data_IF_415666264016
#
_entry.id   IF_415666264016
#
_cell.length_a   1.000
_cell.length_b   1.000
_cell.length_c   1.000
_cell.angle_alpha   90.00
_cell.angle_beta   90.00
_cell.angle_gamma   90.00
#
_symmetry.space_group_name_H-M   'P 1'
#
loop_
_entity.id
_entity.type
_entity.pdbx_description
1 polymer ?
#
# COMPACT_ATOMS: atom_id res chain seq x y z
N UNK A 1 -12.09 34.95 16.42
CA UNK A 1 -13.44 34.19 17.53
C UNK A 1 -14.44 34.62 16.14
N UNK A 2 -15.58 34.58 16.52
CA UNK A 2 -16.78 34.69 15.37
C UNK A 2 -16.42 35.14 13.95
N UNK A 3 -15.84 34.38 13.53
CA UNK A 3 -15.16 33.86 11.76
C UNK A 3 -15.44 32.31 11.73
N UNK A 4 -15.77 32.29 10.32
CA UNK A 4 -15.46 30.83 9.82
C UNK A 4 -14.25 30.23 9.69
N UNK A 5 -14.17 29.45 9.90
CA UNK A 5 -13.05 28.66 10.31
C UNK A 5 -12.58 28.11 8.21
N UNK A 6 -13.66 28.21 7.28
CA UNK A 6 -12.78 27.92 6.05
C UNK A 6 -12.62 29.02 5.43
N UNK A 7 -12.54 30.57 6.02
CA UNK A 7 -11.85 31.43 5.51
C UNK A 7 -10.45 31.14 5.90
N UNK A 8 -9.84 30.71 6.09
CA UNK A 8 -8.58 30.28 7.04
C UNK A 8 -8.03 29.26 5.71
N UNK A 9 -8.46 28.29 5.20
CA UNK A 9 -8.03 27.25 4.59
C UNK A 9 -8.57 27.62 2.86
N UNK A 10 -6.66 27.45 2.13
CA UNK A 10 -6.39 27.36 1.17
C UNK A 10 -7.55 27.25 0.10
N UNK A 11 -8.11 27.78 -0.61
CA UNK A 11 -9.34 27.49 -2.09
C UNK A 11 -9.42 26.09 -2.50
N UNK A 12 -7.94 25.48 -2.55
CA UNK A 12 -8.27 23.80 -3.44
C UNK A 12 -8.34 22.91 -1.98
N UNK A 13 -8.18 23.09 -1.06
CA UNK A 13 -8.80 22.10 0.11
C UNK A 13 -10.14 22.47 0.79
N UNK A 14 -10.54 23.03 0.64
CA UNK A 14 -11.74 23.51 0.95
C UNK A 14 -13.09 22.35 0.39
N UNK A 15 -13.28 22.08 -0.31
CA UNK A 15 -13.58 20.67 -1.14
C UNK A 15 -13.20 19.73 -0.36
N UNK A 16 -11.88 19.16 -0.06
CA UNK A 16 -11.51 17.84 0.86
C UNK A 16 -11.84 17.97 2.12
N UNK A 17 -11.55 19.45 2.80
CA UNK A 17 -12.46 19.86 3.99
C UNK A 17 -14.20 19.44 4.05
N UNK A 18 -14.60 19.69 3.36
CA UNK A 18 -16.21 19.82 3.53
C UNK A 18 -16.78 18.10 3.09
N UNK A 19 -15.84 17.44 2.43
CA UNK A 19 -16.22 16.33 1.62
C UNK A 19 -15.94 15.27 3.32
N UNK A 20 -14.37 15.88 3.50
CA UNK A 20 -14.45 14.82 5.35
C UNK A 20 -15.30 15.04 6.27
N UNK A 21 -15.81 16.13 6.83
CA UNK A 21 -16.59 16.72 7.54
C UNK A 21 -18.18 16.02 7.32
N UNK A 22 -18.37 16.05 5.79
CA UNK A 22 -20.11 15.88 5.49
C UNK A 22 -19.98 14.15 5.84
N UNK A 23 -18.85 13.39 5.47
CA UNK A 23 -18.68 11.92 5.52
C UNK A 23 -18.40 11.66 7.27
N UNK A 24 -17.92 12.42 8.37
CA UNK A 24 -18.15 12.09 9.54
C UNK A 24 -19.77 12.82 10.52
N UNK A 25 -20.19 13.63 9.69
CA UNK A 25 -21.76 14.04 9.98
C UNK A 25 -22.81 12.89 9.55
N UNK A 26 -22.22 12.27 8.39
CA UNK A 26 -23.27 10.74 7.76
C UNK A 26 -23.02 9.48 8.95
N UNK A 27 -21.60 9.26 9.74
CA UNK A 27 -21.73 8.29 10.39
C UNK A 27 -22.60 8.34 11.67
N UNK A 28 -22.95 9.43 11.98
CA UNK A 28 -24.53 9.83 13.12
C UNK A 28 -25.56 9.46 13.38
N UNK A 29 -25.91 8.72 12.15
CA UNK A 29 -27.66 8.50 11.82
C UNK A 29 -27.91 6.91 11.87
N UNK A 30 -27.26 6.20 12.28
CA UNK A 30 -27.11 4.50 12.50
C UNK A 30 -26.82 3.99 13.72
N UNK A 31 -27.01 4.57 14.72
CA UNK A 31 -26.58 4.26 16.12
C UNK A 31 -27.16 4.48 17.00
N UNK A 32 -28.04 3.04 17.86
CA UNK A 32 -28.77 3.01 18.89
C UNK A 32 -28.48 3.91 20.27
N UNK A 33 -29.40 4.67 20.97
CA UNK A 33 -28.74 5.92 22.00
C UNK A 33 -27.92 5.14 23.28
N UNK A 34 -27.20 3.93 23.49
CA UNK A 34 -27.08 3.26 24.54
C UNK A 34 -25.69 3.09 24.89
N UNK A 35 -24.62 3.61 24.08
CA UNK A 35 -23.32 3.78 24.40
C UNK A 35 -22.56 5.36 23.77
N UNK A 36 -21.49 5.75 24.60
CA UNK A 36 -20.98 6.74 24.64
C UNK A 36 -20.01 6.15 23.18
N UNK A 37 -20.02 6.17 21.94
CA UNK A 37 -19.08 5.21 21.37
C UNK A 37 -18.16 6.71 20.64
N UNK A 38 -16.86 6.28 20.89
CA UNK A 38 -15.42 7.63 20.72
C UNK A 38 -16.20 7.45 19.28
N UNK A 39 -16.63 8.78 18.73
CA UNK A 39 -16.32 9.01 17.72
C UNK A 39 -14.97 8.74 16.56
N UNK A 40 -14.92 8.31 15.49
CA UNK A 40 -13.47 8.04 14.72
C UNK A 40 -12.81 9.23 14.54
N UNK A 41 -11.98 9.61 15.31
CA UNK A 41 -11.23 10.85 14.74
C UNK A 41 -10.62 10.78 12.92
N UNK A 42 -11.08 11.88 12.75
CA UNK A 42 -11.16 12.10 11.12
C UNK A 42 -9.36 13.26 11.10
N UNK A 43 -8.61 13.03 9.84
CA UNK A 43 -7.48 13.38 10.05
C UNK A 43 -7.73 14.14 8.19
N UNK A 44 -7.29 14.89 8.36
CA UNK A 44 -7.25 15.80 7.08
C UNK A 44 -5.96 16.26 6.66
N UNK A 45 -5.03 16.65 5.55
CA UNK A 45 -3.98 17.69 5.50
C UNK A 45 -4.71 19.05 4.83
N UNK A 46 -4.51 19.79 5.50
CA UNK A 46 -4.93 21.24 4.81
C UNK A 46 -3.75 22.57 5.10
N UNK A 47 -4.04 23.16 4.16
CA UNK A 47 -3.15 24.67 3.98
C UNK A 47 -4.17 25.72 4.78
N UNK A 48 -3.33 26.17 6.15
CA UNK A 48 -3.96 27.22 6.92
C UNK A 48 -2.96 28.50 6.31
N UNK A 49 -3.95 29.62 6.04
CA UNK A 49 -3.70 30.96 6.30
C UNK A 49 -2.77 31.34 7.14
N UNK A 50 -1.67 31.71 7.02
CA UNK A 50 -0.71 32.54 8.25
C UNK A 50 -1.09 34.13 8.52
N UNK A 51 -1.23 34.23 9.63
CA UNK A 51 -1.36 35.95 10.06
C UNK A 51 -0.62 36.39 9.73
N UNK A 52 -0.56 37.58 8.83
CA UNK A 52 0.16 38.81 8.43
C UNK A 52 0.15 39.75 9.70
N UNK A 53 1.37 39.98 10.42
CA UNK A 53 1.05 40.46 11.70
C UNK A 53 0.98 41.93 11.25
N UNK A 54 0.13 42.90 11.99
CA UNK A 54 0.11 44.40 11.87
C UNK A 54 1.69 45.69 11.74
N UNK A 55 2.77 44.67 12.83
CA UNK A 55 3.74 44.68 13.12
C UNK A 55 4.62 45.22 12.10
N UNK A 56 4.58 44.46 10.53
CA UNK A 56 5.55 44.07 9.76
C UNK A 56 5.24 45.54 8.81
N UNK A 57 4.19 46.43 8.42
CA UNK A 57 4.09 47.69 7.44
C UNK A 57 3.33 48.40 7.77
N UNK A 58 3.37 49.66 7.85
CA UNK A 58 2.49 50.92 7.67
C UNK A 58 2.67 51.07 6.04
N UNK A 59 3.16 49.79 5.25
CA UNK A 59 3.08 50.33 3.63
C UNK A 59 2.09 49.23 2.96
N UNK A 60 1.10 49.85 2.15
CA UNK A 60 0.18 48.79 1.82
C UNK A 60 0.83 49.02 0.51
N UNK A 61 1.00 47.90 0.19
CA UNK A 61 1.46 47.41 -0.94
C UNK A 61 1.72 45.23 -1.64
N UNK A 62 0.60 44.76 -1.18
CA UNK A 62 0.23 42.89 -2.33
C UNK A 62 1.21 42.39 -0.97
N UNK A 63 -0.22 41.87 0.14
CA UNK A 63 0.48 41.17 1.03
C UNK A 63 -0.20 39.80 0.59
N UNK A 64 0.97 39.13 -0.36
CA UNK A 64 0.68 37.69 -0.43
C UNK A 64 0.51 37.22 0.08
N UNK A 65 -0.54 36.18 0.35
CA UNK A 65 -1.86 35.49 1.46
C UNK A 65 -0.69 34.25 1.34
N UNK A 66 0.39 34.07 2.70
CA UNK A 66 1.15 32.72 2.82
C UNK A 66 0.12 32.21 3.47
N UNK A 67 0.29 30.58 3.39
CA UNK A 67 -0.33 29.25 3.60
C UNK A 67 0.28 28.47 4.57
N UNK A 68 0.50 27.51 5.49
CA UNK A 68 1.43 26.78 5.56
C UNK A 68 0.48 25.23 6.36
N UNK A 69 1.03 23.99 5.79
CA UNK A 69 0.22 22.94 5.80
C UNK A 69 0.53 22.55 7.39
N UNK A 70 -0.94 22.42 7.41
CA UNK A 70 -1.25 21.18 9.02
C UNK A 70 -2.04 20.34 8.75
N UNK A 71 -1.53 19.25 9.60
CA UNK A 71 -2.22 18.01 9.99
C UNK A 71 -3.60 18.36 11.02
N UNK A 72 -4.50 18.24 9.97
CA UNK A 72 -5.99 18.73 11.05
C UNK A 72 -6.76 17.93 11.50
N UNK A 73 -6.98 17.51 12.93
CA UNK A 73 -7.80 16.26 13.31
C UNK A 73 -9.11 16.92 13.34
N UNK A 74 -9.84 16.42 13.31
CA UNK A 74 -11.61 16.68 13.58
C UNK A 74 -12.35 15.24 14.35
N UNK A 75 -13.09 16.01 15.23
CA UNK A 75 -13.76 15.50 16.38
C UNK A 75 -14.99 16.10 16.32
N UNK A 76 -15.89 15.19 16.47
CA UNK A 76 -17.41 15.86 16.76
C UNK A 76 -17.70 15.72 18.03
N UNK A 77 -18.38 16.43 18.45
CA UNK A 77 -19.04 16.19 19.92
C UNK A 77 -20.61 16.74 20.25
N UNK A 78 -21.01 15.65 20.64
CA UNK A 78 -22.72 15.93 20.79
C UNK A 78 -22.99 16.63 21.77
N UNK A 79 -23.33 17.64 22.73
CA UNK A 79 -24.28 17.77 23.65
C UNK A 79 -25.56 18.25 23.38
N UNK A 80 -25.63 17.34 24.03
CA UNK A 80 -27.59 17.62 24.70
C UNK A 80 -27.61 18.16 25.80
N UNK A 81 -28.36 19.74 25.67
CA UNK A 81 -28.99 20.54 26.15
C UNK A 81 -30.26 20.32 26.50
N UNK A 82 -31.20 20.69 27.16
CA UNK A 82 -32.58 21.43 27.87
C UNK A 82 -33.59 22.03 26.96
N UNK A 83 -32.49 22.32 26.25
CA UNK A 83 -33.10 23.38 24.99
C UNK A 83 -33.06 22.43 23.41
N UNK A 84 -32.42 21.42 23.65
CA UNK A 84 -32.20 20.62 22.04
C UNK A 84 -30.68 19.98 21.64
N UNK A 85 -31.03 19.11 20.75
CA UNK A 85 -29.34 18.42 20.62
C UNK A 85 -28.23 19.48 19.65
N UNK A 86 -27.36 19.95 20.12
CA UNK A 86 -26.19 20.66 19.36
C UNK A 86 -25.17 19.89 19.37
N UNK A 87 -24.78 19.98 17.90
CA UNK A 87 -23.39 19.04 17.71
C UNK A 87 -21.79 20.16 17.34
N UNK A 88 -20.89 19.78 18.05
CA UNK A 88 -19.57 20.69 17.92
C UNK A 88 -18.56 20.35 17.44
N UNK A 89 -17.95 20.84 16.43
CA UNK A 89 -16.62 20.57 15.66
C UNK A 89 -15.39 21.01 16.65
N UNK A 90 -14.64 20.10 17.18
CA UNK A 90 -13.41 20.28 17.78
C UNK A 90 -12.27 20.18 16.42
N UNK A 91 -11.42 21.05 16.27
CA UNK A 91 -10.29 21.01 15.54
C UNK A 91 -8.95 21.16 16.21
N UNK A 92 -8.05 20.06 15.68
CA UNK A 92 -6.74 20.11 16.27
C UNK A 92 -6.02 20.23 15.14
N UNK A 93 -5.03 20.88 15.19
CA UNK A 93 -4.08 21.13 13.25
C UNK A 93 -3.07 21.55 14.46
N UNK A 94 -1.90 20.55 13.67
CA UNK A 94 -0.65 20.34 13.75
C UNK A 94 -0.02 20.60 12.68
N UNK A 95 1.16 21.58 13.02
CA UNK A 95 1.81 22.32 11.65
C UNK A 95 2.45 20.77 10.95
N UNK A 96 2.80 21.06 9.70
CA UNK A 96 3.84 20.08 9.03
C UNK A 96 5.31 20.80 8.79
N UNK A 97 6.27 20.57 8.64
CA UNK A 97 7.69 20.90 8.17
C UNK A 97 8.03 20.13 7.47
N UNK A 98 9.02 20.38 6.43
CA UNK A 98 10.10 19.63 5.66
C UNK A 98 10.92 18.68 6.37
N UNK A 99 10.72 17.39 5.35
CA UNK A 99 11.74 16.71 6.57
C UNK A 99 12.71 16.69 6.12
N UNK A 100 13.49 17.54 5.65
CA UNK A 100 15.13 17.72 5.46
C UNK A 100 15.34 19.20 6.35
N UNK A 101 16.35 19.05 6.47
CA UNK A 101 16.84 20.33 7.83
C UNK A 101 18.28 21.05 6.90
N UNK A 102 19.26 20.55 5.56
CA UNK A 102 19.85 20.85 4.34
C UNK A 102 19.43 20.56 3.39
N UNK A 103 20.20 21.30 2.27
CA UNK A 103 20.43 20.74 1.06
C UNK A 103 20.89 19.79 0.48
N UNK A 104 20.19 18.89 -0.19
CA UNK A 104 20.72 17.63 -0.38
C UNK A 104 21.45 16.51 0.77
N UNK A 105 20.26 16.67 1.91
CA UNK A 105 20.17 15.44 2.96
C UNK A 105 20.20 14.58 2.58
N UNK A 106 21.12 12.75 2.75
CA UNK A 106 21.29 11.54 2.54
C UNK A 106 20.35 11.49 4.14
N UNK A 107 19.29 11.27 4.01
CA UNK A 107 18.57 10.34 5.57
C UNK A 107 18.93 8.88 5.64
N UNK A 108 19.90 8.76 6.69
CA UNK A 108 20.20 7.64 7.35
C UNK A 108 19.13 6.55 7.64
N UNK A 109 18.19 6.58 8.08
CA UNK A 109 16.90 5.96 8.23
C UNK A 109 15.45 6.78 8.08
N UNK A 110 15.02 6.85 6.96
CA UNK A 110 13.91 7.46 5.90
C UNK A 110 12.44 6.42 6.76
N UNK A 111 11.87 6.74 7.22
CA UNK A 111 10.64 6.58 7.50
C UNK A 111 9.42 6.34 5.66
N UNK A 112 9.39 4.78 5.62
CA UNK A 112 8.96 4.58 3.80
C UNK A 112 8.08 5.13 3.78
N UNK A 113 7.02 5.78 2.84
CA UNK A 113 5.86 5.94 2.36
C UNK A 113 5.57 5.10 1.70
N UNK A 114 3.57 4.60 0.96
CA UNK A 114 3.06 4.30 0.06
C UNK A 114 2.62 4.60 -0.72
N UNK A 115 2.61 4.75 -2.34
CA UNK A 115 1.92 5.24 -3.42
C UNK A 115 1.12 4.13 -4.08
N UNK A 116 -0.04 4.31 -4.55
CA UNK A 116 -1.06 3.41 -5.39
C UNK A 116 -1.70 3.65 -6.48
N UNK A 117 -0.92 3.80 -7.55
CA UNK A 117 -1.68 3.92 -9.24
C UNK A 117 -2.48 2.68 -10.04
N UNK A 118 -3.12 3.58 -10.46
CA UNK A 118 -4.23 2.56 -11.41
C UNK A 118 -2.93 2.15 -12.77
N UNK A 119 -3.43 1.27 -13.33
CA UNK A 119 -2.96 0.62 -14.65
C UNK A 119 -2.52 1.89 -15.54
N UNK A 120 -3.85 2.67 -15.72
CA UNK A 120 -3.43 4.07 -16.57
C UNK A 120 -2.57 4.94 -15.92
N UNK A 121 -1.93 5.03 -14.76
CA UNK A 121 -0.85 5.89 -14.16
C UNK A 121 -1.38 6.49 -13.38
N UNK A 122 -3.02 6.74 -13.11
CA UNK A 122 -3.27 7.52 -11.89
C UNK A 122 -3.70 6.96 -10.36
N UNK A 123 -2.97 8.29 -9.97
CA UNK A 123 -2.40 8.18 -8.51
C UNK A 123 -4.05 7.97 -7.41
N UNK A 124 -4.11 6.46 -7.10
CA UNK A 124 -5.80 6.46 -6.11
C UNK A 124 -5.49 6.75 -4.45
N UNK A 125 -4.32 5.99 -4.03
CA UNK A 125 -3.91 6.35 -3.09
C UNK A 125 -2.67 7.50 -2.93
N UNK A 126 -1.99 7.85 -1.61
CA UNK A 126 -0.78 8.51 -1.66
C UNK A 126 -1.10 8.53 0.09
N UNK A 127 0.63 8.09 0.48
CA UNK A 127 0.36 7.92 2.01
C UNK A 127 0.36 9.46 2.59
N UNK A 128 0.02 9.54 3.54
CA UNK A 128 0.02 10.83 4.38
C UNK A 128 1.36 11.19 4.90
N UNK A 129 2.54 10.26 5.12
CA UNK A 129 3.92 10.34 5.49
C UNK A 129 4.74 11.01 4.41
N UNK A 130 4.07 10.94 3.31
CA UNK A 130 4.75 11.69 2.07
C UNK A 130 4.75 13.10 1.82
N UNK A 131 3.94 13.41 2.69
CA UNK A 131 3.85 15.21 2.72
C UNK A 131 4.79 15.62 3.29
N UNK A 132 5.58 15.39 4.09
CA UNK A 132 6.96 15.97 4.80
C UNK A 132 7.87 15.92 3.89
N UNK A 133 7.73 14.64 3.13
CA UNK A 133 9.12 14.32 2.14
C UNK A 133 8.88 14.83 0.33
N UNK A 134 7.64 15.19 0.16
CA UNK A 134 7.39 15.84 -1.41
C UNK A 134 6.47 17.40 -1.57
N UNK A 135 6.50 17.30 -0.26
CA UNK A 135 5.12 18.90 -0.07
C UNK A 135 3.88 18.83 -0.98
N UNK A 136 3.66 17.44 -1.37
CA UNK A 136 1.89 17.58 -1.88
C UNK A 136 1.11 17.50 -1.00
N UNK A 137 0.19 17.77 -0.40
CA UNK A 137 -1.07 17.09 0.20
C UNK A 137 -1.47 16.01 -0.77
N UNK A 138 -1.84 15.05 -0.05
CA UNK A 138 -2.81 13.84 -1.03
C UNK A 138 -3.73 14.02 -1.74
N UNK A 139 -4.57 14.66 -1.66
CA UNK A 139 -5.56 15.44 -2.22
C UNK A 139 -5.34 16.53 -3.73
N UNK A 140 -3.77 17.18 -3.58
CA UNK A 140 -3.34 17.39 -4.85
C UNK A 140 -2.61 16.43 -5.74
N UNK A 141 -2.08 15.11 -5.28
CA UNK A 141 -1.53 14.14 -6.26
C UNK A 141 -3.28 13.13 -6.47
N UNK A 142 -3.99 12.78 -5.87
CA UNK A 142 -5.24 11.78 -6.45
C UNK A 142 -5.54 12.41 -7.76
N UNK A 143 -5.70 11.42 -8.41
CA UNK A 143 -6.14 11.54 -10.24
C UNK A 143 -5.22 12.26 -10.80
N UNK A 144 -4.01 12.46 -10.18
CA UNK A 144 -3.15 13.02 -11.45
C UNK A 144 -2.37 11.93 -11.70
N UNK A 145 -1.71 11.79 -12.97
CA UNK A 145 -0.89 10.87 -13.19
C UNK A 145 1.44 10.77 -12.82
N UNK A 146 0.88 9.83 -12.01
CA UNK A 146 1.96 9.63 -11.31
C UNK A 146 3.53 9.67 -12.36
N UNK A 147 3.52 9.58 -13.98
CA UNK A 147 3.99 9.31 -14.41
C UNK A 147 5.04 10.38 -15.18
N UNK A 148 4.39 11.91 -14.67
CA UNK A 148 4.14 13.46 -15.06
C UNK A 148 5.60 13.77 -14.00
N UNK A 149 5.60 12.90 -12.66
CA UNK A 149 6.54 13.15 -11.86
C UNK A 149 7.69 12.72 -11.96
N UNK A 150 8.20 11.44 -12.40
CA UNK A 150 9.16 11.16 -12.84
C UNK A 150 10.16 12.26 -13.60
N UNK A 151 11.21 12.13 -13.38
CA UNK A 151 12.66 12.75 -14.38
C UNK A 151 12.10 12.39 -15.94
N UNK A 152 12.21 13.20 -16.80
CA UNK A 152 12.45 12.77 -18.03
C UNK A 152 13.67 11.58 -18.18
N UNK A 153 14.23 12.31 -18.16
CA UNK A 153 15.61 11.00 -18.30
C UNK A 153 15.67 9.93 -17.55
N UNK A 154 14.69 9.66 -16.33
CA UNK A 154 14.29 8.30 -15.74
C UNK A 154 13.43 7.23 -16.33
N UNK A 155 12.66 7.67 -17.46
CA UNK A 155 11.74 7.24 -18.11
C UNK A 155 12.08 5.94 -18.69
N UNK A 156 13.37 6.25 -19.24
CA UNK A 156 13.70 5.06 -20.05
C UNK A 156 14.06 3.72 -19.12
N UNK A 157 14.45 3.70 -17.95
CA UNK A 157 15.40 2.90 -17.00
C UNK A 157 13.35 2.59 -16.11
N UNK A 158 12.67 3.51 -16.41
CA UNK A 158 11.11 2.98 -15.60
C UNK A 158 10.65 2.38 -16.46
N UNK A 159 10.48 2.37 -17.68
CA UNK A 159 10.08 1.50 -18.42
C UNK A 159 10.19 -0.13 -18.67
N UNK A 160 11.64 -0.15 -18.45
CA UNK A 160 12.43 -1.30 -18.37
C UNK A 160 12.23 -2.03 -17.05
N UNK A 161 12.15 -1.51 -16.14
CA UNK A 161 11.21 -1.63 -14.54
C UNK A 161 9.97 -1.94 -14.55
N UNK A 162 8.63 -1.04 -15.03
CA UNK A 162 7.32 -1.47 -15.59
C UNK A 162 7.45 -3.02 -15.97
N UNK A 163 7.89 -3.15 -17.40
CA UNK A 163 7.65 -4.43 -18.04
C UNK A 163 8.21 -5.56 -17.51
N UNK A 164 9.45 -4.96 -16.56
CA UNK A 164 9.73 -6.60 -15.67
C UNK A 164 8.55 -6.90 -14.38
N UNK A 165 8.03 -5.43 -14.04
CA UNK A 165 7.14 -5.79 -13.28
C UNK A 165 6.22 -6.71 -13.56
N UNK A 166 5.34 -6.30 -14.23
CA UNK A 166 4.20 -6.76 -15.08
C UNK A 166 4.64 -8.09 -15.64
N UNK A 167 5.78 -8.48 -16.49
CA UNK A 167 6.11 -9.57 -17.17
C UNK A 167 6.33 -10.71 -15.74
N UNK A 168 7.05 -10.67 -14.78
CA UNK A 168 7.64 -11.48 -13.48
C UNK A 168 6.71 -11.69 -12.57
N UNK A 169 5.07 -10.73 -12.14
CA UNK A 169 4.75 -10.88 -11.44
C UNK A 169 4.72 -10.62 -9.72
N UNK A 170 6.59 -10.00 -9.81
CA UNK A 170 6.85 -10.13 -8.42
C UNK A 170 7.10 -8.69 -7.84
N UNK A 171 7.70 -8.95 -6.90
CA UNK A 171 8.37 -7.56 -6.10
C UNK A 171 9.48 -7.11 -6.39
N UNK A 172 9.66 -5.98 -7.21
CA UNK A 172 11.14 -4.99 -7.24
C UNK A 172 11.28 -4.06 -6.68
N UNK A 173 12.63 -3.78 -6.44
CA UNK A 173 13.37 -2.77 -6.27
C UNK A 173 13.65 -1.86 -6.98
N UNK A 174 13.47 -0.86 -7.42
CA UNK A 174 14.59 0.18 -8.10
C UNK A 174 16.06 0.07 -7.40
N UNK A 175 16.71 0.92 -8.35
CA UNK A 175 17.95 1.69 -8.08
C UNK A 175 17.71 3.26 -7.65
N UNK A 176 18.10 4.22 -7.07
CA UNK A 176 17.54 5.67 -6.75
C UNK A 176 17.10 6.13 -8.48
N UNK A 177 16.02 6.98 -8.30
CA UNK A 177 15.59 7.68 -9.43
C UNK A 177 14.91 8.93 -8.80
N UNK A 178 14.88 10.09 -9.50
CA UNK A 178 14.35 10.99 -9.57
C UNK A 178 13.46 11.44 -9.27
N UNK A 179 12.19 12.05 -8.60
CA UNK A 179 11.11 12.33 -8.63
C UNK A 179 10.42 14.04 -7.56
N UNK A 180 9.69 14.40 -8.89
CA UNK A 180 9.77 15.55 -9.03
C UNK A 180 8.90 15.91 -7.41
N UNK A 181 9.09 16.93 -6.83
CA UNK A 181 8.36 17.36 -5.58
C UNK A 181 7.75 18.84 -5.68
N UNK A 182 6.86 19.28 -4.97
CA UNK A 182 5.96 20.75 -4.70
C UNK A 182 6.79 21.70 -4.97
N UNK A 183 8.05 22.34 -4.40
CA UNK A 183 8.57 23.02 -4.90
C UNK A 183 9.29 22.85 -5.93
N UNK A 184 9.09 21.85 -6.87
CA UNK A 184 9.86 22.02 -8.58
C UNK A 184 10.91 21.51 -8.52
N UNK A 185 11.48 21.20 -7.63
CA UNK A 185 13.09 20.56 -7.32
C UNK A 185 12.48 18.72 -7.53
N UNK A 186 13.61 17.96 -7.67
CA UNK A 186 13.08 16.26 -7.81
C UNK A 186 14.68 15.75 -6.43
N UNK A 187 13.61 14.83 -5.92
CA UNK A 187 14.23 14.14 -4.69
C UNK A 187 14.90 12.79 -5.67
N UNK A 188 15.70 12.11 -4.80
CA UNK A 188 15.82 10.40 -5.26
C UNK A 188 15.32 9.67 -4.24
N UNK A 189 15.08 9.05 -4.90
CA UNK A 189 14.50 7.71 -3.81
C UNK A 189 14.75 6.84 -4.68
N UNK A 190 14.77 5.53 -3.63
CA UNK A 190 14.33 4.04 -4.42
C UNK A 190 12.95 3.51 -4.31
N UNK A 191 12.76 2.49 -4.74
CA UNK A 191 10.71 1.99 -4.34
C UNK A 191 11.34 0.65 -4.69
N UNK A 192 10.48 0.03 -3.82
CA UNK A 192 9.96 -1.08 -3.81
C UNK A 192 8.36 -1.40 -4.38
N UNK A 193 8.53 -2.00 -5.85
CA UNK A 193 7.18 -1.98 -6.79
C UNK A 193 6.07 -3.15 -6.62
N UNK A 194 4.97 -3.18 -6.02
CA UNK A 194 4.40 -4.11 -6.20
C UNK A 194 2.75 -4.05 -6.99
N UNK A 195 2.58 -5.12 -7.64
CA UNK A 195 1.67 -5.23 -8.18
C UNK A 195 0.47 -6.35 -8.06
N UNK A 196 -0.56 -5.39 -8.20
CA UNK A 196 -1.79 -6.52 -7.98
C UNK A 196 -2.44 -6.61 -9.36
N UNK A 197 -2.70 -7.74 -9.63
CA UNK A 197 -3.93 -8.48 -11.10
C UNK A 197 -5.00 -8.92 -10.47
N UNK A 198 -5.87 -8.37 -10.96
CA UNK A 198 -6.95 -9.29 -10.31
C UNK A 198 -7.31 -10.88 -11.44
N UNK A 199 -7.49 -11.63 -10.43
CA UNK A 199 -7.16 -13.67 -10.53
C UNK A 199 -8.53 -13.55 -11.85
N UNK A 200 -9.19 -12.97 -11.72
CA UNK A 200 -10.55 -13.22 -12.68
C UNK A 200 -9.99 -12.57 -14.14
N UNK A 201 -9.86 -11.68 -14.01
CA UNK A 201 -9.93 -10.53 -15.35
C UNK A 201 -8.88 -10.95 -15.82
N UNK A 202 -7.64 -11.14 -15.53
CA UNK A 202 -6.34 -11.33 -15.52
C UNK A 202 -5.26 -10.07 -15.63
N UNK A 203 -6.23 -9.11 -15.14
CA UNK A 203 -5.59 -7.57 -15.91
C UNK A 203 -5.07 -6.89 -14.68
N UNK A 204 -3.97 -5.77 -14.79
CA UNK A 204 -3.64 -5.21 -13.28
C UNK A 204 -4.84 -4.49 -13.10
N UNK A 205 -5.17 -4.80 -11.77
CA UNK A 205 -5.89 -3.04 -11.13
C UNK A 205 -5.13 -1.91 -10.88
N UNK A 206 -3.94 -2.31 -9.83
CA UNK A 206 -3.35 -1.37 -9.10
C UNK A 206 -1.73 -1.78 -9.39
N UNK A 207 -0.95 -0.43 -9.07
CA UNK A 207 0.85 -0.93 -8.69
C UNK A 207 0.98 0.03 -7.37
N UNK A 208 1.39 -0.93 -6.17
CA UNK A 208 1.61 -0.18 -5.45
C UNK A 208 3.04 -0.16 -4.86
N UNK A 209 3.56 1.37 -4.72
CA UNK A 209 5.10 1.78 -4.39
C UNK A 209 5.83 2.26 -3.45
N UNK A 210 6.37 1.52 -2.44
CA UNK A 210 6.47 1.55 -1.37
C UNK A 210 8.00 2.27 -1.31
N UNK A 211 7.94 3.58 -0.75
CA UNK A 211 9.15 4.56 -1.22
C UNK A 211 10.12 4.85 -0.44
N UNK A 212 11.33 4.81 -0.49
CA UNK A 212 12.00 5.43 0.76
C UNK A 212 13.32 6.68 -0.03
N UNK A 213 13.13 7.41 0.94
CA UNK A 213 13.93 8.91 0.64
C UNK A 213 15.61 8.47 0.70
N UNK A 214 16.37 8.71 -0.72
CA UNK A 214 18.07 8.40 -0.28
C UNK A 214 18.59 9.87 -0.11
N UNK A 215 17.78 10.67 -1.01
CA UNK A 215 18.40 11.94 -1.26
C UNK A 215 17.86 13.44 -1.45
N UNK A 216 18.03 14.16 -0.45
CA UNK A 216 16.72 15.60 -0.29
C UNK A 216 16.67 16.06 -1.63
N UNK A 217 15.95 17.43 -1.35
CA UNK A 217 16.47 18.32 -2.56
C UNK A 217 17.31 19.91 -2.51
N UNK A 218 17.81 20.25 -3.51
CA UNK A 218 18.71 21.38 -3.28
C UNK A 218 18.05 22.58 -2.18
N UNK A 219 16.70 22.89 -2.37
CA UNK A 219 16.11 23.73 -1.31
C UNK A 219 15.47 22.93 -0.51
N UNK A 220 15.91 22.62 1.26
CA UNK A 220 14.94 22.06 1.90
C UNK A 220 13.81 22.12 2.35
N UNK A 221 13.00 23.33 1.66
CA UNK A 221 11.64 23.44 2.47
C UNK A 221 10.77 22.84 0.88
N UNK A 222 10.39 22.61 1.01
CA UNK A 222 9.49 20.94 -0.26
C UNK A 222 8.25 22.17 -0.03
N UNK A 223 7.63 22.88 0.58
CA UNK A 223 6.67 23.85 0.53
C UNK A 223 6.57 24.98 0.16
N UNK A 224 7.94 25.34 0.05
CA UNK A 224 8.33 26.66 -0.86
C UNK A 224 7.46 26.56 -2.32
N UNK A 225 7.05 27.82 -2.78
CA UNK A 225 6.85 28.27 -3.76
C UNK A 225 7.59 27.87 -5.14
N UNK A 226 7.10 27.16 -6.22
CA UNK A 226 8.42 26.85 -7.27
C UNK A 226 8.57 27.61 -7.80
N UNK A 227 8.60 29.43 -7.63
CA UNK A 227 9.08 30.05 -8.65
C UNK A 227 10.34 30.78 -8.54
N UNK A 228 10.97 30.63 -10.31
CA UNK A 228 12.10 30.85 -10.58
C UNK A 228 12.94 29.66 -10.89
N UNK A 229 12.59 28.76 -10.67
CA UNK A 229 12.96 26.64 -10.90
C UNK A 229 12.81 27.15 -12.70
N UNK A 230 14.13 27.14 -13.14
CA UNK A 230 14.56 27.13 -14.74
C UNK A 230 14.14 25.48 -15.08
N UNK A 231 12.95 24.47 -15.74
CA UNK A 231 13.22 23.45 -16.22
C UNK A 231 14.30 23.34 -17.58
N UNK A 232 14.89 22.00 -17.31
CA UNK A 232 15.93 21.92 -19.10
C UNK A 232 14.61 21.77 -20.13
N UNK A 233 14.97 23.05 -20.69
CA UNK A 233 14.25 23.39 -22.17
C UNK A 233 15.00 21.81 -23.18
N UNK A 234 13.35 20.95 -22.81
CA UNK A 234 14.23 19.99 -23.96
C UNK A 234 13.32 20.07 -24.91
N UNK A 235 13.94 19.68 -26.46
CA UNK A 235 13.32 20.42 -27.62
C UNK A 235 12.28 19.47 -27.73
N UNK A 236 11.49 19.98 -29.05
CA UNK A 236 9.73 19.02 -29.17
C UNK A 236 10.48 17.14 -29.64
N UNK A 237 11.83 17.32 -30.57
CA UNK A 237 11.88 15.56 -30.23
C UNK A 237 12.15 14.96 -28.95
N UNK A 238 12.80 15.27 -27.84
CA UNK A 238 12.86 15.20 -26.67
C UNK A 238 11.70 14.98 -26.22
N UNK A 239 10.68 15.62 -26.19
CA UNK A 239 9.29 15.96 -25.49
C UNK A 239 8.80 14.54 -26.01
N UNK A 240 8.84 14.19 -27.40
CA UNK A 240 7.92 13.72 -28.09
C UNK A 240 8.19 11.74 -27.35
N UNK A 241 9.84 12.09 -27.59
CA UNK A 241 10.24 10.63 -27.02
C UNK A 241 9.58 10.68 -25.50
N UNK A 242 10.08 11.28 -24.71
CA UNK A 242 9.60 11.46 -23.40
C UNK A 242 7.87 10.83 -22.99
N UNK A 243 7.20 11.73 -23.93
CA UNK A 243 5.55 11.27 -24.10
C UNK A 243 5.66 9.51 -24.93
N UNK A 244 6.19 9.42 -25.39
CA UNK A 244 6.37 8.28 -25.99
C UNK A 244 6.74 7.06 -24.76
N UNK A 245 7.73 7.22 -23.94
CA UNK A 245 8.02 6.42 -23.18
C UNK A 245 6.79 6.20 -21.92
N UNK A 246 6.34 7.61 -21.50
CA UNK A 246 4.86 7.91 -21.30
C UNK A 246 3.78 6.50 -21.19
N UNK A 247 3.62 6.46 -22.52
CA UNK A 247 1.97 5.97 -23.53
C UNK A 247 2.90 4.40 -23.29
N UNK A 248 3.98 4.17 -23.67
CA UNK A 248 4.56 2.79 -23.52
C UNK A 248 4.67 1.93 -22.16
N UNK A 249 4.89 3.02 -20.96
CA UNK A 249 4.64 2.31 -19.74
C UNK A 249 3.04 2.16 -19.40
N UNK A 250 2.16 2.75 -19.74
CA UNK A 250 0.53 2.91 -19.57
C UNK A 250 0.34 1.68 -20.19
N UNK A 251 0.99 1.46 -22.15
CA UNK A 251 0.76 0.37 -22.81
C UNK A 251 1.07 -1.33 -22.14
N UNK A 252 2.05 -1.48 -21.24
CA UNK A 252 2.67 -1.88 -20.64
C UNK A 252 1.57 -2.53 -19.57
N UNK A 253 1.40 -1.35 -18.72
CA UNK A 253 0.64 -1.72 -17.39
C UNK A 253 -0.91 -2.43 -17.87
N UNK A 254 -1.45 -1.61 -18.85
CA UNK A 254 -2.73 -2.58 -19.85
C UNK A 254 -2.58 -3.89 -20.39
N UNK A 255 -1.76 -4.35 -20.81
CA UNK A 255 -1.19 -5.44 -21.03
C UNK A 255 -1.98 -6.81 -20.41
N UNK A 256 -3.00 -7.39 -20.96
CA UNK A 256 -3.56 -8.87 -20.57
C UNK A 256 -2.73 -9.79 -20.27
N UNK A 257 -1.88 -10.10 -18.69
CA UNK A 257 -0.70 -10.90 -18.43
C UNK A 257 -1.46 -12.36 -18.80
N UNK A 258 -1.26 -13.20 -19.94
CA UNK A 258 -1.37 -14.67 -20.40
C UNK A 258 -0.29 -15.19 -19.89
N UNK A 259 -0.51 -16.58 -19.11
CA UNK A 259 0.20 -17.29 -18.12
C UNK A 259 1.18 -17.55 -19.56
N UNK A 260 2.31 -17.58 -19.01
CA UNK A 260 3.45 -18.23 -20.29
C UNK A 260 3.56 -19.60 -19.52
N UNK A 261 3.51 -20.42 -19.81
CA UNK A 261 3.38 -21.84 -19.42
C UNK A 261 4.66 -22.61 -19.11
N UNK A 262 4.69 -22.86 -18.05
CA UNK A 262 5.36 -23.89 -17.78
C UNK A 262 4.73 -24.86 -16.32
N UNK A 263 3.73 -25.70 -16.87
CA UNK A 263 3.09 -26.32 -16.31
C UNK A 263 4.03 -27.45 -15.71
N UNK A 264 4.34 -27.37 -14.81
CA UNK A 264 4.51 -28.77 -13.53
C UNK A 264 3.37 -28.63 -12.91
N UNK A 265 2.47 -29.55 -13.57
CA UNK A 265 1.25 -29.93 -12.41
C UNK A 265 1.86 -30.46 -11.04
N UNK A 266 1.63 -29.76 -10.14
CA UNK A 266 1.29 -30.21 -8.32
C UNK A 266 -0.06 -30.98 -8.44
N UNK A 267 0.14 -32.47 -7.75
CA UNK A 267 -0.59 -33.32 -7.51
C UNK A 267 -2.06 -32.60 -7.13
N UNK A 268 -2.84 -32.20 -7.29
CA UNK A 268 -3.49 -31.41 -6.97
C UNK A 268 -5.02 -32.35 -5.58
N UNK A 269 -4.30 -34.13 -5.70
CA UNK A 269 -5.32 -34.72 -4.86
C UNK A 269 -4.90 -35.24 -3.54
N UNK A 270 -3.40 -34.13 -3.08
CA UNK A 270 -3.27 -34.50 -1.82
C UNK A 270 -4.14 -32.98 -0.77
N UNK A 271 -4.40 -31.87 -1.17
CA UNK A 271 -4.50 -30.75 -0.96
C UNK A 271 -5.73 -30.75 0.01
N UNK A 272 -6.93 -31.74 -0.47
CA UNK A 272 -8.15 -31.75 0.03
C UNK A 272 -8.42 -32.54 1.59
N UNK A 273 -7.19 -33.23 2.09
CA UNK A 273 -6.98 -33.52 3.27
C UNK A 273 -6.77 -32.89 4.33
N UNK A 274 -5.57 -31.37 4.11
CA UNK A 274 -5.15 -30.54 4.60
C UNK A 274 -6.04 -29.70 5.13
N UNK A 275 -7.10 -29.30 4.06
CA UNK A 275 -8.08 -28.07 4.41
C UNK A 275 -8.61 -28.31 5.37
N UNK A 276 -9.06 -29.49 5.61
CA UNK A 276 -10.41 -29.94 6.47
C UNK A 276 -9.87 -30.18 7.88
N UNK A 277 -8.58 -29.99 8.04
CA UNK A 277 -8.18 -29.71 9.55
C UNK A 277 -8.22 -27.80 10.08
N UNK A 278 -8.40 -27.54 8.88
CA UNK A 278 -8.42 -25.54 9.44
C UNK A 278 -9.63 -25.13 9.49
N UNK A 279 -10.44 -25.93 9.46
CA UNK A 279 -11.75 -25.52 9.17
C UNK A 279 -13.15 -25.90 9.92
N UNK A 280 -12.91 -26.40 11.36
CA UNK A 280 -13.73 -26.86 12.22
C UNK A 280 -14.25 -25.22 12.78
N UNK A 281 -15.03 -24.84 13.55
CA UNK A 281 -15.77 -24.10 13.58
C UNK A 281 -15.65 -24.42 15.42
N UNK A 282 -15.14 -23.13 15.91
CA UNK A 282 -15.24 -23.03 17.46
C UNK A 282 -16.95 -22.43 17.89
N UNK A 283 -17.37 -23.41 17.94
CA UNK A 283 -19.08 -23.21 18.88
C UNK A 283 -19.28 -24.72 19.57
N UNK A 284 -19.07 -24.49 20.86
CA UNK A 284 -19.67 -25.37 21.70
C UNK A 284 -19.36 -24.50 23.67
N UNK A 285 -20.19 -24.37 24.19
CA UNK A 285 -19.97 -23.86 25.68
C UNK A 285 -19.26 -25.21 26.91
N UNK A 286 -18.90 -24.92 27.83
CA UNK A 286 -18.40 -25.89 28.30
C UNK A 286 -19.42 -27.04 29.09
N UNK A 287 -19.63 -28.17 29.72
CA UNK A 287 -19.92 -29.50 30.54
C UNK A 287 -18.92 -29.81 30.83
N UNK A 288 -19.13 -30.73 31.96
CA UNK A 288 -18.03 -30.68 32.70
C UNK A 288 -17.53 -32.03 33.21
N UNK A 289 -16.15 -32.20 32.84
CA UNK A 289 -14.99 -33.19 33.75
C UNK A 289 -15.70 -34.35 34.20
N UNK A 290 -15.50 -35.84 33.70
CA UNK A 290 -15.44 -36.72 34.48
C UNK A 290 -13.80 -37.45 34.80
N UNK A 291 -12.97 -36.77 35.74
CA UNK A 291 -11.76 -37.40 36.22
C UNK A 291 -12.08 -39.06 36.58
N UNK A 292 -11.24 -40.08 36.02
CA UNK A 292 -11.19 -41.38 36.85
C UNK A 292 -9.79 -41.23 37.11
N UNK A 293 -9.42 -41.68 37.79
CA UNK A 293 -7.78 -41.56 38.78
C UNK A 293 -6.87 -42.46 37.88
N UNK A 294 -5.60 -42.15 38.00
CA UNK A 294 -3.84 -42.75 37.94
C UNK A 294 -4.09 -43.62 39.21
N UNK A 295 -3.41 -44.80 39.25
CA UNK A 295 -2.85 -45.07 40.21
C UNK A 295 -1.64 -45.89 39.12
N UNK A 296 -0.27 -45.48 39.71
CA UNK A 296 1.13 -46.33 39.19
C UNK A 296 1.14 -47.05 40.75
N UNK A 297 1.94 -48.46 40.38
CA UNK A 297 3.39 -48.05 40.77
C UNK A 297 4.54 -49.29 39.83
N UNK A 298 5.84 -48.73 39.75
CA UNK A 298 7.25 -49.29 39.69
C UNK A 298 7.09 -50.79 39.48
N UNK A 299 7.89 -50.90 38.66
CA UNK A 299 9.38 -52.07 39.12
C UNK A 299 9.67 -52.77 37.96
N UNK A 300 11.07 -52.68 37.61
CA UNK A 300 11.51 -54.21 37.70
C UNK A 300 11.63 -55.00 36.16
N UNK A 301 12.41 -55.24 34.93
CA UNK A 301 14.08 -55.19 34.80
C UNK A 301 14.04 -56.18 33.75
N UNK A 302 15.06 -56.47 33.33
CA UNK A 302 15.80 -57.66 32.72
C UNK A 302 15.77 -57.91 30.89
N UNK A 303 16.83 -57.49 30.41
CA UNK A 303 18.19 -57.94 29.31
C UNK A 303 17.62 -59.45 29.11
N UNK A 304 17.87 -59.96 28.14
CA UNK A 304 19.14 -59.76 26.89
C UNK A 304 19.44 -60.93 25.99
N UNK A 305 20.02 -60.56 24.77
CA UNK A 305 20.89 -61.41 23.91
C UNK A 305 20.30 -61.95 22.35
N UNK A 306 20.79 -61.27 21.70
CA UNK A 306 21.88 -61.83 20.72
C UNK A 306 21.92 -63.14 19.76
N UNK A 307 21.82 -63.19 18.45
CA UNK A 307 22.56 -63.99 17.42
C UNK A 307 21.17 -65.26 16.99
N UNK A 308 21.40 -65.65 15.63
CA UNK A 308 22.64 -65.33 14.19
C UNK A 308 21.93 -66.52 13.44
N UNK A 309 21.52 -66.17 12.28
CA UNK A 309 22.12 -67.41 11.24
C UNK A 309 20.92 -68.37 10.73
N UNK A 310 20.83 -68.07 9.60
CA UNK A 310 20.73 -69.44 8.56
C UNK A 310 19.44 -69.68 8.55
N UNK A 311 18.58 -69.68 7.36
CA UNK A 311 18.90 -70.95 5.97
C UNK A 311 17.27 -71.53 5.96
N UNK A 312 16.80 -72.17 4.87
CA UNK A 312 15.80 -73.12 4.45
C UNK A 312 14.65 -73.02 3.60
N UNK A 313 15.29 -73.66 2.64
CA UNK A 313 13.80 -73.56 1.36
C UNK A 313 13.18 -74.49 1.35
N UNK A 314 11.86 -74.79 0.93
CA UNK A 314 10.25 -75.39 0.41
C UNK A 314 10.74 -76.73 0.18
N UNK A 315 9.53 -77.52 0.25
CA UNK A 315 9.42 -78.31 -1.25
C UNK A 315 8.18 -78.06 -2.45
N UNK A 316 8.32 -78.28 -3.03
CA UNK A 316 7.75 -78.66 -4.93
C UNK A 316 6.69 -79.14 -4.74
N UNK A 317 5.32 -78.54 -5.37
CA UNK A 317 5.20 -79.79 -6.88
C UNK A 317 4.33 -78.92 -7.54
N UNK A 318 5.10 -78.74 -8.55
CA UNK A 318 4.39 -79.37 -10.21
C UNK A 318 3.41 -79.28 -10.47
N UNK A 319 3.25 -78.65 -12.07
CA UNK A 319 3.17 -79.04 -12.94
C UNK A 319 3.15 -78.19 -14.43
N UNK A 320 3.90 -78.56 -15.77
CA UNK A 320 4.05 -77.94 -16.42
C UNK A 320 3.21 -77.15 -17.73
N UNK A 321 4.26 -75.84 -18.45
CA UNK A 321 4.34 -75.09 -19.33
C UNK A 321 4.65 -75.77 -20.50
N UNK A 322 3.67 -75.95 -21.94
CA UNK A 322 3.90 -75.35 -23.16
C UNK A 322 3.47 -76.06 -24.26
N UNK A 323 3.17 -74.86 -24.94
CA UNK A 323 3.21 -74.84 -26.48
C UNK A 323 2.35 -75.46 -27.47
N UNK A 324 1.60 -75.16 -27.72
CA UNK A 324 1.95 -75.16 -29.58
C UNK A 324 0.69 -75.79 -30.37
N UNK A 325 -0.08 -75.51 -30.80
CA UNK A 325 -0.05 -75.77 -32.61
C UNK A 325 -1.47 -75.81 -33.32
N UNK A 326 -1.80 -74.88 -34.46
CA UNK A 326 -2.40 -74.89 -35.43
C UNK A 326 -3.88 -75.41 -35.22
N UNK A 327 -4.50 -74.02 -35.77
CA UNK A 327 -5.80 -74.15 -36.17
C UNK A 327 -6.35 -75.35 -37.29
N UNK A 328 -7.39 -76.10 -37.25
CA UNK A 328 -8.24 -75.96 -38.82
C UNK A 328 -9.36 -74.90 -38.91
N UNK A 329 -9.84 -74.74 -39.88
CA UNK A 329 -10.81 -74.02 -40.19
C UNK A 329 -11.76 -74.95 -40.32
N UNK A 330 -13.14 -75.19 -39.97
CA UNK A 330 -14.66 -75.22 -40.39
C UNK A 330 -16.21 -74.68 -39.89
#
# INVERSE_FOLDING_TARGET
IGRSFIDFLHPKDRNAFASQIMSGLGVNKDTNPTQPVNKPVQIIFTRIRTYCGLTSCFGVKNNNVSFMPFKVQLAFKDITNAEGQSFYLVIQATPISSAFAHPNEYLSKPTPFHTRHLAVGKIKYMDPDSVMYLGYLPQDLIGKDILQLYHPEDLPYLYQLYETLVRDKCTLRSRPYRLLIQNGEYVRLETEFSSFINPWSRKLEFVTGKHTIVEGPSNPDVFASPHGIKYPKYNEDQRAKFQNFRDNIVRVLNKVTTKSGKTTNPPTLKRSMELNVYQAPSNADPAPVLRLEVQQPADSSFFERDSEMLGGISPHHENECMSGSETPLS
#
